data_IF_761992797652
#
_entry.id   IF_761992797652
#
_cell.length_a   1.000
_cell.length_b   1.000
_cell.length_c   1.000
_cell.angle_alpha   90.00
_cell.angle_beta   90.00
_cell.angle_gamma   90.00
#
_symmetry.space_group_name_H-M   'P 1'
#
loop_
_entity.id
_entity.type
_entity.pdbx_description
1 polymer ?
#
# COMPACT_ATOMS: atom_id res chain seq x y z
N UNK A 1 -14.68 -17.32 -12.14
CA UNK A 1 -13.40 -16.87 -12.94
C UNK A 1 -12.50 -17.52 -12.61
N UNK A 2 -11.20 -17.25 -13.30
CA UNK A 2 -9.94 -17.93 -12.69
C UNK A 2 -9.07 -16.97 -11.75
N UNK A 3 -9.12 -17.15 -10.51
CA UNK A 3 -8.15 -16.64 -9.66
C UNK A 3 -7.08 -15.77 -10.04
N UNK A 4 -6.54 -16.74 -11.54
CA UNK A 4 -4.90 -16.23 -11.60
C UNK A 4 -5.15 -15.02 -12.73
N UNK A 5 -6.67 -14.63 -12.93
CA UNK A 5 -7.10 -13.17 -14.09
C UNK A 5 -6.59 -11.65 -13.06
N UNK A 6 -6.64 -12.30 -12.00
CA UNK A 6 -7.07 -11.26 -10.57
C UNK A 6 -5.17 -10.59 -9.56
N UNK A 7 -4.87 -9.74 -9.72
CA UNK A 7 -3.61 -9.35 -9.01
C UNK A 7 -3.57 -8.58 -8.08
N UNK A 8 -3.38 -8.99 -6.76
CA UNK A 8 -3.23 -8.42 -5.82
C UNK A 8 -2.05 -7.14 -5.82
N UNK A 9 -1.87 -6.07 -5.76
CA UNK A 9 -0.75 -5.07 -5.70
C UNK A 9 -0.07 -4.85 -4.32
N UNK A 10 1.21 -4.94 -3.59
CA UNK A 10 1.11 -4.82 -2.92
C UNK A 10 2.21 -3.29 -2.38
N UNK A 11 1.83 -2.07 -1.20
CA UNK A 11 2.59 -1.40 -1.84
C UNK A 11 3.80 -1.48 -0.88
N UNK A 12 5.09 -1.35 -1.37
CA UNK A 12 6.43 -1.75 -0.77
C UNK A 12 7.26 -0.49 -0.13
N UNK A 13 7.37 -0.26 0.62
CA UNK A 13 8.27 0.80 1.18
C UNK A 13 9.79 0.84 1.86
N UNK A 14 9.68 -0.96 2.38
CA UNK A 14 10.49 -1.01 3.14
C UNK A 14 11.15 -2.55 2.56
N UNK A 15 12.30 -3.24 3.53
CA UNK A 15 12.39 -4.73 3.04
C UNK A 15 11.80 -6.02 3.96
N UNK A 16 11.28 -5.04 5.21
CA UNK A 16 10.16 -5.90 5.96
C UNK A 16 8.84 -5.85 5.35
N UNK A 17 8.50 -4.87 4.27
CA UNK A 17 7.24 -4.88 3.84
C UNK A 17 7.16 -5.33 2.39
N UNK A 18 8.23 -5.83 1.75
CA UNK A 18 8.14 -6.51 0.68
C UNK A 18 8.33 -8.23 1.04
N UNK A 19 8.71 -8.60 2.48
CA UNK A 19 8.75 -9.82 2.75
C UNK A 19 7.55 -9.63 3.31
N UNK A 20 6.87 -8.96 4.01
CA UNK A 20 5.37 -8.94 4.43
C UNK A 20 4.68 -9.75 3.28
N UNK A 21 4.24 -8.62 2.27
CA UNK A 21 3.85 -8.72 1.16
C UNK A 21 3.77 -9.94 0.19
N UNK A 22 4.98 -10.64 0.51
CA UNK A 22 5.31 -12.08 -0.35
C UNK A 22 4.80 -12.92 0.74
N UNK A 23 4.61 -12.68 1.97
CA UNK A 23 3.93 -13.77 3.00
C UNK A 23 2.88 -13.81 2.98
N UNK A 24 2.21 -12.78 2.46
CA UNK A 24 0.44 -12.44 2.36
C UNK A 24 -0.10 -12.69 1.15
N UNK A 25 0.98 -13.62 0.13
CA UNK A 25 0.39 -13.81 -0.91
C UNK A 25 -0.18 -13.07 -2.20
N UNK A 26 0.22 -11.34 -1.86
CA UNK A 26 0.83 -10.46 -3.03
C UNK A 26 1.50 -11.06 -4.50
N UNK A 27 0.61 -10.54 -5.55
CA UNK A 27 0.99 -11.43 -6.87
C UNK A 27 1.81 -10.09 -7.47
N UNK A 28 1.99 -8.80 -7.24
CA UNK A 28 2.89 -7.82 -7.42
C UNK A 28 3.24 -6.94 -6.26
N UNK A 29 4.71 -6.32 -6.33
CA UNK A 29 4.37 -5.22 -5.33
C UNK A 29 5.11 -4.06 -6.21
N UNK A 30 4.55 -2.79 -5.67
CA UNK A 30 5.43 -1.48 -5.98
C UNK A 30 5.96 -0.82 -5.18
N UNK A 31 6.79 -0.01 -6.14
CA UNK A 31 7.78 0.82 -4.78
C UNK A 31 8.94 1.63 -5.74
N UNK A 32 9.21 2.60 -4.77
CA UNK A 32 9.93 3.59 -5.73
C UNK A 32 11.67 3.83 -5.60
N UNK A 33 12.34 4.67 -6.14
CA UNK A 33 13.53 4.48 -5.69
C UNK A 33 14.04 5.91 -6.50
N UNK A 34 15.23 6.58 -5.12
CA UNK A 34 16.32 7.56 -5.68
C UNK A 34 15.41 9.00 -6.54
N UNK A 35 14.00 8.79 -6.28
CA UNK A 35 13.19 10.63 -6.76
C UNK A 35 12.29 10.05 -7.79
N UNK A 36 11.53 10.83 -8.05
CA UNK A 36 10.63 10.81 -9.74
C UNK A 36 9.72 9.91 -9.35
N UNK A 37 9.15 9.85 -7.72
CA UNK A 37 7.97 8.81 -7.79
C UNK A 37 7.15 10.06 -6.40
N UNK A 38 6.00 9.29 -6.18
CA UNK A 38 4.90 10.47 -5.55
C UNK A 38 5.15 10.38 -4.10
N UNK A 39 6.13 9.42 -3.25
CA UNK A 39 6.22 9.19 -1.92
C UNK A 39 7.66 9.38 -1.94
N UNK A 40 8.59 9.67 -2.73
CA UNK A 40 10.27 10.59 -2.55
C UNK A 40 10.40 11.17 -1.29
N UNK A 41 9.61 11.97 -0.59
CA UNK A 41 9.38 12.43 0.89
C UNK A 41 9.28 11.37 2.38
N UNK A 42 8.33 10.82 1.88
CA UNK A 42 7.76 10.29 3.01
C UNK A 42 7.74 8.44 3.18
N UNK A 43 8.42 7.42 2.21
CA UNK A 43 8.56 6.32 2.75
C UNK A 43 9.99 6.09 2.46
N UNK A 44 10.60 5.49 2.93
CA UNK A 44 12.07 4.71 2.97
C UNK A 44 12.68 4.69 1.81
N UNK A 45 13.47 4.89 1.68
CA UNK A 45 13.94 5.31 -0.09
C UNK A 45 14.90 4.46 -0.37
N UNK A 46 14.39 3.11 -1.00
CA UNK A 46 15.48 2.43 -1.78
C UNK A 46 16.41 2.86 -2.64
N UNK A 47 17.21 2.99 -2.97
CA UNK A 47 18.66 2.95 -4.07
C UNK A 47 18.22 2.34 -4.97
N UNK A 48 19.41 2.28 -6.10
CA UNK A 48 19.45 1.80 -7.45
C UNK A 48 20.09 0.47 -6.92
N UNK A 49 20.70 0.52 -5.82
CA UNK A 49 21.60 -0.83 -5.88
C UNK A 49 20.17 -1.64 -5.04
N UNK A 50 19.52 -1.00 -4.48
CA UNK A 50 18.27 -2.16 -3.90
C UNK A 50 17.65 -2.63 -4.57
N UNK A 51 17.27 -1.83 -6.06
CA UNK A 51 16.61 -2.29 -7.15
C UNK A 51 16.61 -3.48 -7.31
N UNK A 52 17.75 -3.67 -8.09
CA UNK A 52 18.34 -5.33 -8.57
C UNK A 52 18.16 -5.90 -7.45
N UNK A 53 18.19 -5.95 -6.02
CA UNK A 53 17.84 -6.94 -5.02
C UNK A 53 16.30 -6.88 -4.80
N UNK A 54 15.71 -6.16 -5.20
CA UNK A 54 14.44 -6.21 -4.35
C UNK A 54 13.69 -7.15 -6.01
N UNK A 55 14.32 -6.57 -7.25
CA UNK A 55 13.80 -7.62 -8.40
C UNK A 55 14.42 -9.02 -8.04
N UNK A 56 15.66 -9.16 -7.72
CA UNK A 56 15.61 -10.63 -6.99
C UNK A 56 14.99 -11.27 -6.31
N UNK A 57 14.51 -10.92 -5.25
CA UNK A 57 13.93 -11.29 -4.22
C UNK A 57 12.04 -11.58 -4.99
N UNK A 58 12.05 -10.90 -5.93
CA UNK A 58 10.29 -11.06 -6.14
C UNK A 58 9.77 -12.08 -7.32
N UNK A 59 11.40 -12.45 -8.06
CA UNK A 59 11.26 -13.13 -8.89
C UNK A 59 12.14 -14.38 -8.31
N UNK A 60 12.49 -14.57 -7.46
CA UNK A 60 13.03 -15.79 -6.90
C UNK A 60 11.54 -16.53 -6.34
N UNK A 61 10.31 -15.37 -5.66
CA UNK A 61 9.48 -16.02 -5.17
C UNK A 61 8.28 -15.61 -5.93
N UNK A 62 8.16 -15.39 -7.51
CA UNK A 62 7.38 -15.92 -8.35
C UNK A 62 6.36 -14.30 -8.32
N UNK A 63 6.95 -13.06 -7.86
CA UNK A 63 5.77 -11.89 -7.26
C UNK A 63 6.58 -11.18 -8.69
N UNK A 64 5.54 -10.33 -9.19
CA UNK A 64 5.54 -8.83 -9.94
C UNK A 64 6.44 -7.68 -9.69
N UNK A 65 7.03 -7.14 -10.14
CA UNK A 65 7.65 -6.37 -10.03
C UNK A 65 7.39 -4.67 -10.56
N UNK A 66 7.00 -4.13 -9.92
CA UNK A 66 6.94 -2.56 -10.04
C UNK A 66 7.37 -1.32 -9.90
N UNK A 67 8.03 -0.62 -10.53
CA UNK A 67 9.23 0.60 -10.33
C UNK A 67 8.25 2.26 -10.59
N UNK A 68 8.27 3.08 -9.71
CA UNK A 68 6.89 4.09 -9.70
C UNK A 68 8.27 4.95 -10.42
N UNK A 69 7.63 5.59 -11.38
CA UNK A 69 8.14 6.82 -11.99
C UNK A 69 6.91 7.61 -12.72
N UNK A 70 6.41 8.30 -11.56
CA UNK A 70 4.80 8.51 -11.72
C UNK A 70 5.02 10.44 -10.98
N UNK A 71 5.97 11.04 -11.04
CA UNK A 71 5.96 12.57 -10.92
C UNK A 71 5.75 12.92 -12.11
N UNK A 72 5.79 14.50 -12.20
CA UNK A 72 5.96 15.55 -13.23
C UNK A 72 7.46 15.66 -13.59
N UNK A 73 8.08 15.33 -14.90
CA UNK A 73 9.36 15.61 -14.88
C UNK A 73 9.42 16.79 -15.99
N UNK A 74 10.68 17.61 -15.69
CA UNK A 74 10.82 18.62 -16.53
C UNK A 74 12.22 18.53 -16.81
N UNK A 75 12.68 18.90 -17.38
CA UNK A 75 14.00 19.08 -18.59
C UNK A 75 15.20 18.38 -18.05
N UNK A 76 15.83 18.91 -16.93
CA UNK A 76 16.56 18.65 -15.72
C UNK A 76 16.58 17.61 -15.33
N UNK A 77 15.16 16.70 -15.17
CA UNK A 77 15.00 15.81 -14.71
C UNK A 77 15.58 14.54 -15.79
N UNK A 78 15.30 14.54 -17.46
CA UNK A 78 15.21 13.73 -18.25
C UNK A 78 16.44 12.64 -17.85
N UNK A 79 17.74 13.41 -17.72
CA UNK A 79 18.98 12.70 -17.47
C UNK A 79 18.61 10.98 -16.36
N UNK A 80 18.35 11.75 -15.00
CA UNK A 80 17.78 11.06 -13.98
C UNK A 80 16.53 9.94 -14.37
N UNK A 81 15.89 10.55 -15.10
CA UNK A 81 14.54 9.88 -15.76
C UNK A 81 15.10 8.61 -16.63
N UNK A 82 16.09 8.80 -17.66
CA UNK A 82 16.70 7.60 -18.30
C UNK A 82 17.74 6.74 -17.49
N UNK A 83 18.06 7.44 -16.82
CA UNK A 83 19.37 6.37 -15.66
C UNK A 83 18.18 5.18 -14.90
N UNK A 84 17.17 5.88 -14.32
CA UNK A 84 16.57 5.12 -13.63
C UNK A 84 15.62 3.41 -14.42
N UNK A 85 15.42 4.32 -15.75
CA UNK A 85 14.66 3.23 -16.34
C UNK A 85 15.33 2.58 -17.28
N UNK A 86 16.60 2.72 -17.81
CA UNK A 86 17.54 1.88 -18.09
C UNK A 86 17.92 0.72 -16.23
N UNK A 87 17.86 1.57 -15.91
CA UNK A 87 18.50 0.54 -14.49
C UNK A 87 17.54 -0.46 -14.16
N UNK A 88 15.63 0.10 -14.50
CA UNK A 88 14.85 -1.00 -14.47
C UNK A 88 15.03 -1.71 -14.72
N UNK A 89 15.34 -1.62 -16.80
CA UNK A 89 15.25 -2.46 -17.75
C UNK A 89 16.64 -3.77 -17.38
N UNK A 90 17.32 -2.77 -16.29
CA UNK A 90 18.61 -3.97 -16.39
C UNK A 90 18.36 -4.94 -15.23
N UNK A 91 17.62 -4.53 -14.35
CA UNK A 91 17.36 -5.51 -13.20
C UNK A 91 15.93 -6.32 -13.44
N UNK A 92 15.53 -6.32 -14.64
CA UNK A 92 14.55 -7.02 -15.29
C UNK A 92 13.45 -6.75 -14.32
N UNK A 93 13.00 -5.41 -13.68
CA UNK A 93 11.28 -4.63 -13.19
C UNK A 93 10.47 -5.45 -14.37
N UNK A 94 9.19 -5.80 -13.91
CA UNK A 94 8.38 -6.27 -14.74
C UNK A 94 7.25 -5.18 -15.25
N UNK A 95 7.47 -4.17 -14.63
CA UNK A 95 6.81 -2.67 -15.29
C UNK A 95 7.27 -1.75 -14.52
N UNK A 96 6.88 -0.12 -14.99
CA UNK A 96 7.42 0.77 -14.64
C UNK A 96 5.99 1.86 -14.30
N UNK A 97 5.67 2.14 -13.64
CA UNK A 97 3.70 3.08 -13.42
C UNK A 97 4.52 4.71 -13.84
N UNK A 98 3.96 5.20 -14.77
CA UNK A 98 4.28 6.34 -15.24
C UNK A 98 3.30 6.84 -15.74
N UNK A 99 3.18 8.42 -15.63
CA UNK A 99 2.58 9.68 -15.85
C UNK A 99 2.95 10.61 -16.89
N UNK A 100 4.17 10.64 -16.82
CA UNK A 100 4.77 11.46 -17.62
C UNK A 100 5.21 11.12 -19.03
N UNK A 101 4.76 11.53 -19.99
CA UNK A 101 4.89 11.45 -21.59
C UNK A 101 6.93 10.98 -22.11
N UNK A 102 7.54 11.34 -21.57
CA UNK A 102 8.83 11.45 -21.73
C UNK A 102 9.12 10.04 -20.96
N UNK A 103 8.57 9.53 -19.78
CA UNK A 103 8.78 8.39 -19.34
C UNK A 103 8.22 7.08 -19.98
N UNK A 104 6.95 7.36 -20.30
CA UNK A 104 6.21 6.51 -21.22
C UNK A 104 6.56 5.86 -22.38
N UNK A 105 7.56 6.86 -23.49
CA UNK A 105 8.09 6.99 -24.33
C UNK A 105 9.09 6.37 -24.35
N UNK A 106 10.13 6.39 -23.41
CA UNK A 106 11.34 6.12 -23.24
C UNK A 106 11.67 4.86 -22.89
N UNK A 107 10.60 4.36 -21.94
CA UNK A 107 10.70 2.80 -21.39
C UNK A 107 10.14 1.91 -22.61
N UNK A 108 8.78 2.38 -23.42
CA UNK A 108 8.48 1.76 -24.73
C UNK A 108 9.96 1.41 -25.89
N UNK A 109 10.84 2.16 -25.94
CA UNK A 109 11.62 2.50 -26.85
C UNK A 109 12.54 1.30 -26.54
N UNK A 110 12.83 1.29 -25.38
CA UNK A 110 13.86 0.22 -24.71
C UNK A 110 13.24 -1.05 -24.43
N UNK A 111 11.55 -1.09 -24.52
CA UNK A 111 11.32 -2.85 -24.15
C UNK A 111 10.97 -2.64 -23.04
N UNK A 112 10.98 -1.71 -21.86
CA UNK A 112 10.04 -1.75 -20.34
C UNK A 112 8.71 -1.57 -20.49
N UNK A 113 8.16 -2.47 -19.76
CA UNK A 113 6.34 -2.15 -19.74
C UNK A 113 6.55 -1.31 -18.94
N UNK A 114 4.86 -0.30 -19.30
CA UNK A 114 4.60 0.26 -18.84
C UNK A 114 2.82 0.22 -18.14
N UNK A 115 2.91 1.05 -16.52
CA UNK A 115 1.69 0.78 -16.29
C UNK A 115 1.08 2.42 -16.31
N UNK A 116 0.08 2.44 -16.70
CA UNK A 116 -0.69 4.09 -16.64
C UNK A 116 -0.93 4.38 -15.13
N UNK A 117 0.20 5.43 -14.74
CA UNK A 117 -0.06 5.92 -13.41
C UNK A 117 -1.98 6.34 -13.25
N UNK A 118 -2.50 6.36 -11.96
CA UNK A 118 -3.61 7.33 -11.48
C UNK A 118 -3.11 8.51 -11.94
N UNK A 119 -2.45 9.27 -11.53
CA UNK A 119 -1.99 10.71 -11.81
C UNK A 119 -2.68 11.19 -13.69
N UNK A 120 -2.31 9.94 -14.30
CA UNK A 120 -3.41 10.66 -15.74
C UNK A 120 -5.13 10.82 -15.38
N UNK A 121 -5.08 10.06 -14.53
CA UNK A 121 -6.96 10.31 -14.39
C UNK A 121 -7.69 10.51 -15.32
N UNK A 122 -7.06 8.76 -15.56
CA UNK A 122 -8.19 8.16 -16.77
C UNK A 122 -9.46 8.09 -16.02
N UNK A 123 -10.87 9.09 -16.92
CA UNK A 123 -11.83 8.89 -16.15
C UNK A 123 -12.70 8.46 -17.09
N UNK A 124 -12.25 7.93 -18.67
CA UNK A 124 -13.14 7.58 -20.30
C UNK A 124 -12.78 6.93 -21.08
N UNK A 125 -13.55 5.90 -21.72
CA UNK A 125 -12.86 4.86 -23.08
C UNK A 125 -11.45 6.51 -23.88
N UNK A 126 -12.47 7.20 -24.42
CA UNK A 126 -11.14 7.68 -25.13
C UNK A 126 -9.43 8.23 -24.74
N UNK A 127 -9.93 8.48 -23.10
CA UNK A 127 -8.47 9.18 -22.85
C UNK A 127 -7.88 8.02 -22.71
N UNK A 128 -8.02 6.73 -22.66
CA UNK A 128 -7.88 5.42 -22.11
C UNK A 128 -7.54 4.90 -23.43
N UNK A 129 -7.88 5.06 -24.56
CA UNK A 129 -7.71 4.68 -25.74
C UNK A 129 -6.56 5.49 -26.41
N UNK A 130 -6.99 7.02 -26.42
CA UNK A 130 -5.06 7.43 -26.52
C UNK A 130 -3.81 7.01 -25.52
N UNK A 131 -3.66 7.05 -24.22
CA UNK A 131 -2.71 6.31 -23.55
C UNK A 131 -2.89 4.97 -23.65
N UNK A 132 -3.67 3.86 -24.21
CA UNK A 132 -3.08 2.30 -24.50
C UNK A 132 -2.10 1.95 -25.40
N UNK A 133 -2.11 2.88 -26.55
CA UNK A 133 -0.64 3.10 -27.16
C UNK A 133 1.03 3.00 -26.37
N UNK A 134 1.02 3.09 -25.38
CA UNK A 134 1.60 3.43 -24.25
C UNK A 134 1.84 2.10 -23.07
N UNK A 135 1.21 1.29 -23.16
CA UNK A 135 0.83 0.42 -21.88
C UNK A 135 -0.74 -0.44 -22.09
N UNK A 136 -0.08 -1.65 -21.20
CA UNK A 136 -0.96 -3.02 -20.80
C UNK A 136 -1.91 -2.71 -20.03
N UNK A 137 -1.56 -2.12 -18.61
CA UNK A 137 -2.40 -1.74 -17.76
C UNK A 137 -2.57 -0.53 -17.29
N UNK A 138 -3.93 -0.12 -17.18
CA UNK A 138 -4.24 1.20 -16.79
C UNK A 138 -5.05 1.41 -14.95
N UNK A 139 -4.47 2.45 -14.40
CA UNK A 139 -5.38 2.87 -13.63
C UNK A 139 -5.91 3.51 -13.79
N UNK A 140 -7.22 3.37 -13.50
CA UNK A 140 -8.39 4.46 -13.44
C UNK A 140 -8.36 5.37 -12.52
N UNK A 141 -9.14 6.42 -12.78
CA UNK A 141 -9.55 7.54 -11.87
C UNK A 141 -10.13 6.79 -10.40
N UNK A 142 -9.62 7.60 -9.35
CA UNK A 142 -10.38 7.11 -8.10
C UNK A 142 -11.52 7.43 -7.79
N UNK A 143 -12.32 8.70 -8.55
CA UNK A 143 -13.57 9.43 -8.93
C UNK A 143 -14.45 8.66 -9.89
N UNK A 144 -14.38 7.65 -10.32
CA UNK A 144 -15.50 6.80 -11.39
C UNK A 144 -16.38 5.81 -10.11
N UNK A 145 -17.18 5.72 -10.22
CA UNK A 145 -18.39 4.51 -9.72
C UNK A 145 -18.25 3.38 -10.89
N UNK A 146 -19.02 2.10 -10.20
CA UNK A 146 -18.60 0.99 -10.75
C UNK A 146 -19.42 0.46 -12.46
N UNK A 147 -20.56 1.42 -12.20
CA UNK A 147 -20.97 0.92 -13.43
C UNK A 147 -20.23 2.06 -14.89
N UNK A 148 -19.73 2.85 -14.54
CA UNK A 148 -18.49 4.10 -15.38
C UNK A 148 -17.69 2.97 -15.25
N UNK A 149 -16.98 2.22 -14.61
CA UNK A 149 -15.51 1.08 -14.79
C UNK A 149 -15.94 0.27 -15.81
N UNK A 150 -17.40 -0.60 -15.35
CA UNK A 150 -18.29 -1.47 -16.22
C UNK A 150 -18.09 -0.92 -17.61
N UNK A 151 -18.45 -0.05 -17.76
CA UNK A 151 -18.53 0.91 -19.23
C UNK A 151 -17.37 0.98 -20.28
N UNK A 152 -16.39 1.11 -19.21
CA UNK A 152 -15.08 1.19 -19.85
C UNK A 152 -14.50 -0.05 -20.06
N UNK A 153 -14.49 -0.79 -19.53
CA UNK A 153 -14.11 -2.36 -19.26
C UNK A 153 -14.88 -2.90 -21.20
N UNK A 154 -16.17 -3.01 -20.80
CA UNK A 154 -17.05 -3.39 -21.73
C UNK A 154 -16.60 -2.75 -23.22
N UNK A 155 -16.01 -1.39 -23.35
CA UNK A 155 -15.59 -0.54 -24.11
C UNK A 155 -14.25 -0.94 -24.65
N UNK A 156 -13.79 -1.38 -23.97
CA UNK A 156 -11.85 -2.52 -23.77
C UNK A 156 -12.47 -3.31 -24.72
N UNK A 157 -13.25 -4.08 -24.50
CA UNK A 157 -13.57 -5.92 -25.42
C UNK A 157 -14.41 -5.48 -26.53
N UNK A 158 -15.33 -4.23 -26.61
CA UNK A 158 -16.02 -4.26 -27.56
C UNK A 158 -15.19 -4.02 -29.13
N UNK A 159 -14.32 -3.26 -28.22
CA UNK A 159 -13.23 -1.91 -29.33
C UNK A 159 -11.85 -2.39 -30.09
N UNK A 160 -11.60 -3.57 -29.06
CA UNK A 160 -10.41 -4.35 -28.61
C UNK A 160 -9.02 -3.21 -28.49
N UNK A 161 -9.23 -2.38 -27.38
CA UNK A 161 -8.24 -1.31 -27.10
C UNK A 161 -7.38 -2.51 -26.12
N UNK A 162 -6.28 -2.35 -26.92
CA UNK A 162 -5.03 -3.51 -26.73
C UNK A 162 -3.78 -2.52 -26.29
N UNK A 163 -3.09 -2.78 -25.55
CA UNK A 163 -1.68 -2.44 -24.93
C UNK A 163 -0.54 -3.02 -26.03
N UNK A 164 0.47 -2.31 -25.93
CA UNK A 164 1.36 -2.82 -26.68
C UNK A 164 1.89 -4.44 -26.71
N UNK A 165 1.55 -4.86 -25.97
CA UNK A 165 1.67 -6.38 -26.41
C UNK A 165 0.26 -7.18 -27.13
N UNK A 166 -0.43 -5.66 -27.82
CA UNK A 166 -1.83 -6.87 -28.57
C UNK A 166 -2.71 -7.25 -27.50
N UNK A 167 -3.05 -7.47 -25.84
CA UNK A 167 -3.37 -8.10 -25.74
C UNK A 167 -4.57 -6.58 -24.76
N UNK A 168 -6.19 -7.09 -24.71
CA UNK A 168 -6.76 -6.17 -23.71
C UNK A 168 -6.47 -5.21 -22.97
N UNK A 169 -6.50 -3.98 -22.53
CA UNK A 169 -5.62 -3.02 -21.94
C UNK A 169 -6.48 -3.73 -20.38
N UNK A 170 -5.61 -4.45 -19.19
CA UNK A 170 -5.80 -5.01 -17.67
C UNK A 170 -6.70 -3.51 -17.46
N UNK A 171 -7.54 -3.31 -16.44
CA UNK A 171 -8.21 -2.38 -15.58
C UNK A 171 -7.31 -2.37 -14.28
N UNK A 172 -6.83 -1.27 -13.42
CA UNK A 172 -6.04 -1.30 -12.12
C UNK A 172 -6.99 -0.46 -11.74
N UNK A 173 -7.53 -0.49 -10.21
CA UNK A 173 -8.14 0.09 -9.32
C UNK A 173 -7.29 0.23 -7.70
N UNK A 174 -7.61 1.40 -6.90
CA UNK A 174 -7.43 1.46 -6.15
C UNK A 174 -7.96 0.78 -5.31
N UNK A 175 -8.11 -0.37 -4.08
CA UNK A 175 -8.67 -1.66 -3.59
C UNK A 175 -8.49 -0.63 -1.88
N UNK A 176 -7.41 -0.48 -1.49
CA UNK A 176 -7.56 0.16 -0.06
C UNK A 176 -6.67 1.01 0.18
N UNK A 177 -7.16 1.62 1.26
CA UNK A 177 -5.73 2.92 1.50
C UNK A 177 -6.20 4.15 0.98
N UNK A 178 -4.90 4.71 1.67
CA UNK A 178 -5.65 6.54 1.89
C UNK A 178 -6.00 7.07 0.34
N UNK A 179 -7.37 7.86 0.64
CA UNK A 179 -7.49 8.95 -0.48
C UNK A 179 -7.12 9.78 -0.74
N UNK A 180 -7.24 10.94 -1.20
CA UNK A 180 -7.01 11.87 -1.22
C UNK A 180 -7.64 12.69 -1.67
N UNK A 181 -7.97 14.18 -1.05
CA UNK A 181 -8.78 15.27 -1.23
C UNK A 181 -8.98 15.49 -2.80
N UNK A 182 -8.06 15.44 -3.17
CA UNK A 182 -7.51 16.26 -4.86
C UNK A 182 -7.76 14.97 -5.44
N UNK A 183 -8.43 15.68 -7.15
CA UNK A 183 -8.62 14.08 -8.03
C UNK A 183 -7.51 13.95 -8.77
N UNK A 184 -7.84 12.36 -8.23
CA UNK A 184 -6.37 11.46 -8.64
C UNK A 184 -5.21 11.59 -7.96
N UNK A 185 -5.20 12.64 -6.69
CA UNK A 185 -3.46 12.52 -6.27
C UNK A 185 -3.18 13.83 -6.95
N UNK A 186 -3.80 15.02 -7.93
CA UNK A 186 -3.41 16.13 -8.88
C UNK A 186 -3.30 16.93 -7.87
N UNK A 187 -2.69 17.48 -6.89
CA UNK A 187 -3.14 18.44 -5.94
C UNK A 187 -1.84 19.49 -5.81
N UNK A 188 -2.12 21.00 -5.49
CA UNK A 188 -1.25 22.20 -5.51
C UNK A 188 -1.02 23.06 -4.64
N UNK A 189 -2.09 22.57 -3.36
CA UNK A 189 -2.38 22.90 -1.82
C UNK A 189 -0.95 22.61 -1.13
N UNK A 190 -0.01 21.61 -1.54
CA UNK A 190 1.30 21.53 -0.50
C UNK A 190 2.16 22.87 -1.20
N UNK A 191 2.20 22.64 -2.22
CA UNK A 191 2.87 23.42 -3.39
C UNK A 191 2.84 25.21 -2.85
N UNK A 192 1.55 25.27 -2.91
CA UNK A 192 0.87 26.91 -2.63
C UNK A 192 1.63 27.42 -1.29
N UNK A 193 0.92 26.18 -0.14
CA UNK A 193 1.46 26.38 1.10
C UNK A 193 3.26 26.18 1.91
N UNK A 194 4.04 25.52 1.12
CA UNK A 194 4.67 24.98 1.48
C UNK A 194 6.01 25.22 0.61
N UNK A 195 5.76 25.58 -0.32
CA UNK A 195 6.81 25.34 -1.70
C UNK A 195 6.97 23.93 -1.97
N UNK A 196 6.18 22.66 -1.78
CA UNK A 196 6.50 21.23 -1.76
C UNK A 196 5.42 20.57 -2.67
N UNK A 197 5.72 20.51 -3.82
CA UNK A 197 4.71 19.73 -5.12
C UNK A 197 4.70 18.31 -4.28
N UNK A 198 3.18 18.02 -4.18
CA UNK A 198 3.18 16.81 -4.28
C UNK A 198 3.03 15.78 -5.49
N UNK A 199 2.56 16.64 -6.40
CA UNK A 199 2.86 15.98 -8.02
C UNK A 199 4.47 15.67 -8.29
N UNK A 200 5.22 15.73 -7.10
CA UNK A 200 6.74 15.91 -7.21
C UNK A 200 7.27 14.83 -6.20
N UNK A 201 6.44 14.33 -5.42
CA UNK A 201 6.82 13.15 -4.46
C UNK A 201 6.74 13.74 -3.11
N UNK A 202 6.49 15.28 -2.55
CA UNK A 202 7.03 16.24 -1.59
C UNK A 202 5.90 16.73 -1.27
N UNK A 203 4.65 15.70 -0.89
CA UNK A 203 3.36 16.12 -0.32
C UNK A 203 3.64 16.44 1.36
N UNK A 204 3.56 17.04 1.50
CA UNK A 204 3.46 17.70 3.19
C UNK A 204 2.15 17.32 3.80
N UNK A 205 1.07 16.95 3.28
CA UNK A 205 -0.56 16.49 4.01
C UNK A 205 -0.89 17.36 4.67
N UNK A 206 -0.94 18.89 4.11
CA UNK A 206 -1.69 19.86 4.68
C UNK A 206 -3.08 19.53 5.04
N UNK A 207 -3.95 18.67 4.12
CA UNK A 207 -5.35 18.36 4.10
C UNK A 207 -5.48 17.21 5.16
N UNK A 208 -4.41 16.35 5.96
CA UNK A 208 -4.99 15.70 6.52
C UNK A 208 -4.46 16.22 8.15
N UNK A 209 -4.55 17.55 8.31
CA UNK A 209 -4.39 18.63 9.56
C UNK A 209 -5.84 19.00 9.69
N UNK A 210 -5.88 19.57 11.32
CA UNK A 210 -7.27 20.13 11.60
C UNK A 210 -7.23 21.93 11.25
N UNK A 211 -8.07 22.17 11.41
CA UNK A 211 -8.27 23.70 10.49
C UNK A 211 -9.58 24.55 11.37
N UNK A 212 -9.46 25.50 11.91
CA UNK A 212 -10.21 26.51 12.33
C UNK A 212 -10.53 27.41 10.83
N UNK A 213 -12.23 27.56 10.50
CA UNK A 213 -12.30 28.19 9.41
C UNK A 213 -12.95 29.47 9.84
N UNK A 214 -12.18 30.63 9.23
CA UNK A 214 -12.68 32.30 9.71
C UNK A 214 -13.24 32.93 7.95
N UNK A 215 -13.79 33.69 8.40
CA UNK A 215 -14.23 34.85 7.31
C UNK A 215 -13.39 35.87 7.31
N UNK A 216 -12.34 36.11 6.48
CA UNK A 216 -11.20 37.20 6.42
C UNK A 216 -12.35 38.86 6.68
N UNK A 217 -13.35 38.77 6.05
CA UNK A 217 -14.02 40.16 6.19
C UNK A 217 -14.42 40.23 7.74
N UNK A 218 -14.98 39.91 8.08
CA UNK A 218 -15.81 39.90 8.89
C UNK A 218 -15.40 39.23 10.45
N UNK A 219 -13.86 38.71 10.54
CA UNK A 219 -13.61 38.05 11.68
C UNK A 219 -14.14 37.11 12.28
N UNK A 220 -15.39 36.58 11.87
CA UNK A 220 -16.20 35.62 12.21
C UNK A 220 -15.62 34.37 12.00
N UNK A 221 -15.66 33.58 13.19
CA UNK A 221 -15.25 31.85 12.70
C UNK A 221 -16.60 30.64 12.85
N UNK A 222 -16.62 30.00 11.36
CA UNK A 222 -17.20 29.06 11.57
C UNK A 222 -17.63 28.05 12.49
N UNK A 223 -18.34 27.66 13.37
CA UNK A 223 -18.17 26.45 14.27
C UNK A 223 -18.27 25.14 13.63
N UNK A 224 -17.47 24.60 13.35
CA UNK A 224 -17.46 23.50 12.76
C UNK A 224 -17.21 22.14 13.17
N UNK A 225 -18.21 21.15 13.38
CA UNK A 225 -18.44 20.19 14.20
C UNK A 225 -16.89 19.04 13.89
N UNK A 226 -16.69 19.50 12.81
CA UNK A 226 -15.21 18.34 11.97
C UNK A 226 -14.37 18.87 11.43
N UNK A 227 -13.27 19.58 12.80
CA UNK A 227 -12.15 19.98 12.24
C UNK A 227 -11.47 19.90 10.89
N UNK A 228 -11.40 18.61 10.47
CA UNK A 228 -10.53 17.73 9.43
C UNK A 228 -11.40 17.52 8.21
N UNK A 229 -11.87 19.08 7.92
CA UNK A 229 -12.60 19.55 6.47
C UNK A 229 -11.80 19.02 5.25
N UNK A 230 -10.87 18.60 5.44
CA UNK A 230 -9.90 18.05 4.20
C UNK A 230 -9.41 17.12 4.04
N UNK A 231 -9.27 15.95 5.40
CA UNK A 231 -8.64 14.84 5.63
C UNK A 231 -9.94 13.92 5.21
N UNK A 232 -9.66 12.97 4.10
CA UNK A 232 -11.00 11.59 3.76
C UNK A 232 -10.23 10.77 4.34
N UNK A 233 -12.18 10.01 5.01
CA UNK A 233 -11.38 8.48 5.46
C UNK A 233 -10.86 7.83 4.21
N UNK A 234 -10.43 6.71 4.35
CA UNK A 234 -9.42 5.86 3.94
C UNK A 234 -10.61 4.94 3.20
N UNK A 235 -9.99 4.75 2.27
CA UNK A 235 -10.83 3.75 1.15
C UNK A 235 -10.33 1.85 1.57
N UNK A 236 -11.96 1.57 1.57
CA UNK A 236 -12.38 0.08 1.82
C UNK A 236 -13.27 -0.49 1.40
N UNK A 237 -13.08 -1.41 0.01
CA UNK A 237 -13.43 -1.95 -0.81
C UNK A 237 -14.04 -3.48 -0.73
N UNK A 238 -13.55 -4.25 0.60
CA UNK A 238 -13.60 -5.44 0.73
C UNK A 238 -15.09 -6.49 0.84
N UNK A 239 -16.12 -5.22 1.53
CA UNK A 239 -17.28 -5.42 1.08
C UNK A 239 -18.08 -5.74 0.05
N UNK A 240 -17.52 -5.55 -1.16
CA UNK A 240 -18.35 -5.19 -2.78
C UNK A 240 -16.94 -5.55 -3.81
N UNK A 241 -15.91 -6.10 -2.95
CA UNK A 241 -15.29 -6.47 -3.84
C UNK A 241 -15.26 -7.27 -5.44
N UNK A 242 -16.27 -8.40 -4.86
CA UNK A 242 -16.83 -8.77 -6.21
C UNK A 242 -17.77 -7.71 -6.88
N UNK A 243 -17.94 -6.47 -6.62
CA UNK A 243 -18.92 -5.41 -7.92
C UNK A 243 -17.50 -5.14 -8.61
N UNK A 244 -16.10 -4.93 -8.15
CA UNK A 244 -14.89 -4.39 -8.45
C UNK A 244 -14.58 -5.25 -9.71
N UNK A 245 -14.29 -6.51 -9.42
CA UNK A 245 -14.15 -7.74 -10.31
C UNK A 245 -15.37 -7.91 -11.45
N UNK A 246 -16.61 -7.85 -11.42
CA UNK A 246 -17.45 -7.80 -12.40
C UNK A 246 -17.92 -6.37 -13.22
N UNK A 247 -16.95 -5.84 -13.09
CA UNK A 247 -16.87 -4.34 -13.67
C UNK A 247 -15.62 -4.37 -14.49
N UNK A 248 -14.91 -4.90 -14.06
CA UNK A 248 -13.54 -5.40 -15.35
C UNK A 248 -12.00 -5.26 -14.68
N UNK A 249 -12.04 -4.94 -12.98
CA UNK A 249 -10.91 -4.89 -12.44
C UNK A 249 -9.96 -5.72 -12.48
N UNK A 250 -8.95 -5.88 -12.84
CA UNK A 250 -7.84 -6.76 -12.74
C UNK A 250 -6.77 -6.90 -11.96
N UNK A 251 -6.39 -5.38 -11.55
CA UNK A 251 -5.46 -4.96 -10.62
C UNK A 251 -6.13 -4.42 -9.38
N UNK A 252 -5.34 -4.85 -8.14
CA UNK A 252 -6.33 -4.02 -6.84
C UNK A 252 -5.40 -3.99 -6.14
N UNK A 253 -4.60 -2.81 -6.38
CA UNK A 253 -3.70 -2.15 -5.97
C UNK A 253 -4.26 -1.66 -4.49
N UNK A 254 -3.28 -1.94 -3.14
CA UNK A 254 -3.19 -1.23 -1.89
C UNK A 254 -2.54 -0.08 -1.97
N UNK A 255 -3.13 0.96 -1.34
CA UNK A 255 -2.13 2.23 -1.44
C UNK A 255 -1.46 2.11 0.52
N UNK A 256 -0.45 2.25 0.43
CA UNK A 256 0.18 2.49 1.53
C UNK A 256 1.56 1.97 1.51
N UNK A 257 2.66 2.41 0.89
CA UNK A 257 3.62 2.74 1.23
C UNK A 257 4.56 3.01 2.24
N UNK A 258 4.23 3.98 2.61
CA UNK A 258 4.50 4.29 4.16
C UNK A 258 3.74 3.99 5.73
N UNK A 259 3.19 2.65 5.06
CA UNK A 259 2.62 2.16 6.17
C UNK A 259 3.48 1.00 6.81
N UNK A 260 3.55 0.46 7.64
CA UNK A 260 4.43 -0.76 8.57
C UNK A 260 4.12 -1.96 7.66
N UNK A 261 4.83 -2.93 8.03
CA UNK A 261 4.91 -4.46 7.31
C UNK A 261 3.88 -5.00 7.70
N UNK A 262 3.03 -4.89 9.05
CA UNK A 262 1.94 -5.42 9.30
C UNK A 262 0.78 -5.11 8.84
N UNK A 263 0.81 -3.36 8.23
CA UNK A 263 -0.34 -3.05 6.99
C UNK A 263 -0.74 -3.45 6.69
N UNK A 264 0.92 -4.03 5.68
CA UNK A 264 0.81 -5.03 4.08
C UNK A 264 0.53 -5.73 3.88
N UNK A 265 0.89 -6.41 5.52
CA UNK A 265 0.75 -8.11 5.59
C UNK A 265 -0.99 -8.48 5.61
N UNK A 266 -1.37 -7.90 6.56
CA UNK A 266 -3.05 -7.96 6.96
C UNK A 266 -3.64 -7.73 5.82
N UNK A 267 -3.29 -6.10 5.06
CA UNK A 267 -4.37 -5.72 3.79
C UNK A 267 -4.49 -6.66 3.00
N UNK A 268 -2.99 -7.00 2.59
CA UNK A 268 -2.80 -7.86 1.17
C UNK A 268 -3.64 -8.95 1.43
N UNK A 269 -3.65 -9.78 2.47
CA UNK A 269 -3.75 -11.36 2.85
C UNK A 269 -5.62 -11.07 2.51
N UNK A 270 -5.92 -9.93 3.61
CA UNK A 270 -7.53 -10.17 3.41
C UNK A 270 -7.95 -10.32 1.84
N UNK A 271 -7.47 -9.23 1.16
CA UNK A 271 -7.84 -9.06 0.10
C UNK A 271 -7.35 -10.15 -1.10
N UNK A 272 -6.70 -11.19 -0.83
CA UNK A 272 -6.25 -12.37 -1.46
C UNK A 272 -6.87 -12.96 -1.02
N UNK A 273 -7.44 -13.25 -0.27
CA UNK A 273 -8.40 -14.29 0.48
C UNK A 273 -10.00 -13.67 -0.22
N UNK A 274 -10.09 -12.21 -0.08
CA UNK A 274 -11.31 -12.23 -0.56
C UNK A 274 -11.81 -11.99 -2.01
N UNK A 275 -10.68 -12.19 -2.86
CA UNK A 275 -10.76 -12.48 -4.50
C UNK A 275 -11.03 -13.98 -4.72
N UNK A 276 -9.97 -14.80 -4.00
CA UNK A 276 -10.32 -16.50 -4.01
C UNK A 276 -11.34 -16.93 -3.69
N UNK A 277 -11.87 -16.19 -2.49
CA UNK A 277 -13.37 -16.70 -1.88
C UNK A 277 -14.59 -16.19 -2.88
N UNK A 278 -14.62 -15.26 -3.88
CA UNK A 278 -15.09 -14.67 -4.95
C UNK A 278 -15.30 -15.77 -5.94
N UNK A 279 -13.93 -15.56 -6.53
CA UNK A 279 -13.87 -16.85 -7.01
C UNK A 279 -14.19 -18.45 -7.18
N UNK A 280 -14.01 -18.59 -5.97
CA UNK A 280 -14.60 -20.10 -5.22
C UNK A 280 -15.96 -20.34 -4.79
N UNK A 281 -16.82 -19.17 -4.77
CA UNK A 281 -18.26 -19.33 -4.67
C UNK A 281 -18.40 -18.74 -3.23
N UNK A 282 -17.14 -18.83 -2.35
CA UNK A 282 -17.34 -18.90 -0.94
C UNK A 282 -17.46 -17.09 0.17
N UNK A 283 -17.41 -16.37 -0.79
CA UNK A 283 -17.35 -14.93 -0.79
C UNK A 283 -18.89 -14.48 0.16
N UNK A 284 -19.04 -14.57 1.15
CA UNK A 284 -20.20 -14.39 2.01
C UNK A 284 -20.24 -13.59 3.01
N UNK A 285 -21.11 -12.93 3.68
CA UNK A 285 -20.93 -11.68 4.60
C UNK A 285 -20.52 -12.11 6.31
N UNK A 286 -20.44 -13.63 6.56
CA UNK A 286 -19.53 -13.97 7.76
C UNK A 286 -18.17 -13.82 7.38
N UNK A 287 -17.40 -13.71 6.26
CA UNK A 287 -16.15 -13.79 6.09
C UNK A 287 -15.57 -12.46 5.91
N UNK A 288 -16.88 -10.78 5.45
CA UNK A 288 -16.84 -9.75 5.18
C UNK A 288 -16.44 -9.76 6.71
N UNK A 289 -17.37 -10.02 7.27
CA UNK A 289 -16.82 -8.93 8.91
C UNK A 289 -15.44 -9.70 9.50
N UNK A 290 -15.02 -10.71 9.35
CA UNK A 290 -14.38 -11.60 9.86
C UNK A 290 -12.70 -10.32 9.04
N UNK A 291 -12.68 -10.38 8.16
CA UNK A 291 -11.32 -9.50 7.44
C UNK A 291 -12.09 -8.12 7.58
N UNK A 292 -13.47 -7.55 7.88
CA UNK A 292 -13.30 -5.86 8.16
C UNK A 292 -12.90 -6.09 9.84
N UNK A 293 -12.93 -7.34 10.61
CA UNK A 293 -12.39 -6.87 12.06
C UNK A 293 -10.72 -6.93 11.70
N UNK A 294 -10.31 -7.73 11.02
CA UNK A 294 -8.86 -7.37 11.07
C UNK A 294 -8.05 -6.21 10.22
N UNK A 295 -8.96 -5.71 9.08
CA UNK A 295 -8.47 -4.47 8.46
C UNK A 295 -8.85 -3.37 9.73
N UNK A 296 -9.29 -3.45 10.41
CA UNK A 296 -9.71 -2.67 11.53
C UNK A 296 -8.79 -2.43 13.07
N UNK A 297 -7.67 -3.86 12.92
CA UNK A 297 -6.62 -3.63 13.78
C UNK A 297 -5.36 -2.79 12.54
N UNK A 298 -5.65 -2.72 12.07
CA UNK A 298 -4.14 -1.79 10.86
C UNK A 298 -4.89 -0.63 11.16
N UNK A 299 -3.47 0.23 10.62
CA UNK A 299 -3.82 1.72 10.08
C UNK A 299 -4.72 1.85 9.41
N UNK A 300 -5.80 2.88 9.87
CA UNK A 300 -6.86 3.24 9.40
C UNK A 300 -7.18 4.83 9.64
N UNK A 301 -7.86 6.03 9.00
CA UNK A 301 -8.84 6.88 9.65
C UNK A 301 -9.96 7.00 9.04
N UNK A 302 -10.76 6.17 9.45
CA UNK A 302 -12.30 5.01 9.38
C UNK A 302 -11.79 4.99 8.07
N UNK A 303 -12.95 4.19 7.50
CA UNK A 303 -13.37 4.16 6.62
C UNK A 303 -14.41 4.19 5.19
N UNK A 304 -14.60 4.31 4.14
CA UNK A 304 -15.22 4.87 2.77
C UNK A 304 -14.97 3.68 2.30
N UNK A 305 -16.37 3.68 1.03
CA UNK A 305 -16.66 3.19 0.31
C UNK A 305 -15.58 3.80 -1.27
N UNK A 306 -15.68 5.29 -1.21
CA UNK A 306 -15.26 5.72 -2.09
C UNK A 306 -15.89 6.21 -3.25
N UNK A 307 -15.88 6.56 -4.15
CA UNK A 307 -16.84 7.33 -5.12
C UNK A 307 -17.48 5.81 -6.13
N UNK A 308 -16.67 4.73 -5.12
CA UNK A 308 -17.67 3.90 -6.09
C UNK A 308 -18.76 2.89 -6.55
N UNK A 309 -19.30 3.39 -5.24
CA UNK A 309 -20.95 3.13 -5.14
C UNK A 309 -21.87 4.64 -5.20
N UNK A 310 -21.14 5.30 -6.21
CA UNK A 310 -21.71 6.58 -6.37
C UNK A 310 -22.65 7.57 -5.74
N UNK A 311 -21.61 7.43 -4.41
CA UNK A 311 -21.78 8.59 -3.39
C UNK A 311 -21.53 10.19 -3.46
N UNK A 312 -22.00 11.11 -3.70
CA UNK A 312 -22.22 12.06 -3.60
C UNK A 312 -21.22 13.02 -3.09
N UNK A 313 -20.61 13.05 -1.93
CA UNK A 313 -19.11 13.46 -0.89
C UNK A 313 -18.98 12.62 -0.35
N UNK A 314 -17.33 13.25 -0.62
CA UNK A 314 -16.28 12.40 0.24
C UNK A 314 -16.77 12.44 2.29
N UNK A 315 -16.18 11.17 2.73
CA UNK A 315 -16.15 10.72 4.18
C UNK A 315 -14.78 11.56 4.36
N UNK A 316 -15.23 12.28 5.65
CA UNK A 316 -13.92 12.96 6.37
C UNK A 316 -13.68 12.04 7.87
N UNK A 317 -12.44 12.15 8.15
CA UNK A 317 -12.22 11.55 9.47
C UNK A 317 -12.25 12.86 10.51
N UNK A 318 -12.51 11.82 11.56
CA UNK A 318 -13.08 12.64 12.77
C UNK A 318 -11.73 12.82 13.80
N UNK A 319 -10.89 12.26 13.38
CA UNK A 319 -9.68 12.75 14.63
C UNK A 319 -7.95 12.47 13.61
N UNK A 320 -7.31 12.99 14.18
CA UNK A 320 -6.03 13.15 13.77
C UNK A 320 -5.37 11.24 14.10
N UNK A 321 -4.58 10.94 13.10
CA UNK A 321 -3.78 9.86 12.97
C UNK A 321 -4.23 8.40 13.43
N UNK A 322 -4.80 7.67 13.53
CA UNK A 322 -5.13 6.08 13.27
C UNK A 322 -5.95 5.72 14.03
N UNK A 323 -7.31 5.17 13.22
CA UNK A 323 -8.20 4.62 14.38
C UNK A 323 -8.13 3.22 13.87
N UNK A 324 -6.93 2.61 14.46
CA UNK A 324 -6.90 1.27 14.23
C UNK A 324 -7.50 0.44 15.78
N UNK A 325 -7.64 -0.45 15.46
CA UNK A 325 -8.50 -1.03 17.39
C UNK A 325 -7.39 -1.03 18.19
N UNK A 326 -5.87 -1.00 17.92
CA UNK A 326 -4.63 -1.28 18.56
C UNK A 326 -3.78 -0.90 17.49
N UNK A 327 -2.82 -0.82 18.60
CA UNK A 327 -1.42 0.39 18.24
C UNK A 327 -0.11 -1.24 18.41
N UNK A 328 0.84 -0.94 17.98
CA UNK A 328 2.18 -1.60 18.28
C UNK A 328 3.37 -0.51 19.14
N UNK A 329 3.33 -0.96 20.12
CA UNK A 329 4.34 -0.52 20.98
C UNK A 329 5.94 -1.31 20.90
N UNK A 330 7.28 -0.39 20.84
CA UNK A 330 8.40 -1.33 20.30
C UNK A 330 8.71 -1.92 22.06
N UNK A 331 9.21 -2.78 22.25
CA UNK A 331 9.58 -3.71 23.18
C UNK A 331 11.04 -3.85 23.02
N UNK A 332 11.80 -4.64 22.04
CA UNK A 332 13.04 -5.24 21.95
C UNK A 332 13.41 -5.46 20.64
N UNK A 333 14.40 -6.31 20.11
CA UNK A 333 15.21 -7.15 19.34
C UNK A 333 15.20 -8.52 19.39
N UNK A 334 15.44 -9.02 18.18
CA UNK A 334 15.59 -10.29 17.95
C UNK A 334 17.17 -10.31 18.43
N UNK A 335 18.21 -11.74 19.12
CA UNK A 335 18.96 -11.89 19.34
C UNK A 335 19.75 -13.13 18.67
N UNK A 336 18.77 -14.27 18.52
CA UNK A 336 19.28 -16.06 18.47
C UNK A 336 17.90 -16.36 18.24
N UNK A 337 18.38 -17.46 17.29
CA UNK A 337 16.66 -18.44 16.71
C UNK A 337 17.27 -19.74 16.98
N UNK A 338 16.50 -20.51 18.00
CA UNK A 338 16.91 -22.15 18.45
C UNK A 338 15.98 -23.15 17.51
N UNK A 339 16.36 -23.24 16.02
CA UNK A 339 15.69 -23.92 15.02
C UNK A 339 15.19 -25.35 15.53
N UNK A 340 15.89 -26.26 16.19
CA UNK A 340 15.44 -27.45 16.78
C UNK A 340 14.52 -27.15 17.79
N UNK A 341 14.14 -26.38 18.80
CA UNK A 341 13.59 -25.55 19.76
C UNK A 341 11.90 -24.45 19.45
N UNK A 342 12.45 -24.11 17.98
CA UNK A 342 11.38 -23.21 17.28
C UNK A 342 11.33 -21.88 18.80
N UNK A 343 12.38 -21.41 19.25
CA UNK A 343 12.33 -20.57 20.07
C UNK A 343 13.50 -19.61 19.86
N UNK A 344 13.00 -18.18 20.10
CA UNK A 344 13.46 -16.69 19.84
C UNK A 344 14.29 -16.23 21.25
N UNK A 345 15.65 -15.92 21.12
CA UNK A 345 16.41 -14.88 22.54
C UNK A 345 15.60 -13.80 21.65
N UNK A 346 15.05 -12.86 22.81
CA UNK A 346 15.57 -11.25 22.31
C UNK A 346 16.02 -10.60 23.59
N UNK A 347 16.57 -9.71 23.53
CA UNK A 347 16.77 -8.28 24.27
C UNK A 347 15.19 -7.52 25.02
N UNK A 348 15.09 -6.89 25.71
CA UNK A 348 13.85 -5.98 25.75
C UNK A 348 14.63 -4.90 26.17
N UNK A 349 14.26 -4.03 25.25
CA UNK A 349 14.99 -2.85 25.10
C UNK A 349 13.79 -1.33 25.88
N UNK A 350 12.59 -1.54 25.86
CA UNK A 350 11.53 -0.81 26.42
C UNK A 350 10.46 -1.08 27.00
N UNK A 351 9.83 -0.46 27.50
CA UNK A 351 8.41 -1.32 28.59
C UNK A 351 8.67 -2.42 29.17
N UNK A 352 7.93 -3.53 28.45
CA UNK A 352 7.68 -5.09 29.58
C UNK A 352 6.68 -5.53 28.51
N UNK A 353 7.17 -7.03 28.81
CA UNK A 353 6.53 -8.04 27.95
C UNK A 353 5.85 -8.92 29.03
N UNK A 354 4.60 -9.31 28.46
CA UNK A 354 4.01 -10.08 29.86
C UNK A 354 3.03 -11.26 28.66
N UNK A 355 3.49 -12.58 29.17
CA UNK A 355 2.48 -13.89 28.56
C UNK A 355 1.05 -13.73 28.50
N UNK A 356 0.66 -13.94 27.33
CA UNK A 356 -0.69 -13.76 26.67
C UNK A 356 -0.50 -12.47 26.06
N UNK A 357 0.49 -11.30 25.90
CA UNK A 357 0.61 -10.61 25.00
C UNK A 357 0.28 -10.83 23.47
N UNK A 358 -0.54 -10.15 22.79
CA UNK A 358 -0.07 -10.57 21.27
C UNK A 358 1.11 -9.51 20.86
N UNK A 359 1.84 -10.10 20.16
CA UNK A 359 3.41 -9.37 19.65
C UNK A 359 3.29 -9.39 18.15
N UNK A 360 3.85 -8.58 17.51
CA UNK A 360 4.39 -8.57 16.08
C UNK A 360 6.41 -8.70 15.83
N UNK A 361 6.34 -9.81 15.21
CA UNK A 361 8.25 -9.21 14.80
C UNK A 361 7.95 -9.37 13.47
N UNK A 362 8.95 -8.11 13.08
CA UNK A 362 9.58 -7.55 12.08
C UNK A 362 10.73 -7.50 12.11
N UNK A 363 10.79 -8.09 10.20
CA UNK A 363 12.62 -7.73 10.08
C UNK A 363 12.41 -7.83 8.04
N UNK A 364 13.73 -7.66 8.00
CA UNK A 364 14.26 -7.02 6.71
C UNK A 364 14.04 -8.70 5.69
N UNK A 365 14.20 -9.89 6.35
CA UNK A 365 14.14 -11.06 5.64
C UNK A 365 12.58 -12.09 6.24
N UNK A 366 11.97 -11.59 7.79
CA UNK A 366 11.02 -12.06 8.50
C UNK A 366 10.08 -11.62 7.49
N UNK A 367 9.99 -9.93 7.14
CA UNK A 367 8.68 -9.83 7.14
C UNK A 367 8.14 -9.35 7.95
N UNK A 368 6.40 -9.31 8.53
CA UNK A 368 5.93 -9.48 9.86
C UNK A 368 4.97 -10.69 9.87
N UNK A 369 5.16 -11.25 11.50
CA UNK A 369 4.31 -12.56 11.64
C UNK A 369 3.72 -11.70 12.73
N UNK A 370 2.56 -12.14 13.13
CA UNK A 370 1.88 -11.58 14.56
C UNK A 370 1.24 -13.14 15.18
N UNK A 371 1.81 -13.37 16.58
CA UNK A 371 0.94 -14.45 17.36
C UNK A 371 1.26 -13.86 19.06
N UNK A 372 0.44 -14.92 19.72
CA UNK A 372 0.43 -14.47 21.44
C UNK A 372 1.92 -14.94 21.97
N UNK A 373 1.94 -14.63 22.66
CA UNK A 373 3.34 -14.95 23.64
C UNK A 373 2.86 -15.71 25.31
N UNK A 374 3.26 -17.49 24.34
CA UNK A 374 2.44 -18.26 24.92
C UNK A 374 3.24 -18.83 26.48
N UNK A 375 4.38 -18.16 26.46
CA UNK A 375 5.85 -18.64 27.33
C UNK A 375 6.71 -17.29 27.30
N UNK A 376 7.13 -16.89 28.75
CA UNK A 376 8.70 -16.45 29.03
C UNK A 376 9.22 -17.00 28.82
N UNK A 377 10.61 -17.37 29.17
CA UNK A 377 11.95 -17.66 29.76
C UNK A 377 12.46 -16.58 30.14
N UNK A 378 13.29 -16.04 31.40
CA UNK A 378 14.34 -15.48 31.99
C UNK A 378 15.48 -16.38 32.99
N UNK A 379 16.63 -16.68 32.91
CA UNK A 379 17.43 -17.45 33.52
C UNK A 379 17.09 -18.80 33.28
N UNK A 380 16.53 -19.33 32.54
CA UNK A 380 15.66 -21.05 32.47
C UNK A 380 14.73 -20.72 32.98
N UNK A 381 13.82 -19.73 34.45
CA UNK A 381 12.98 -19.97 34.93
C UNK A 381 11.39 -19.74 34.06
N UNK A 382 10.49 -20.03 34.25
CA UNK A 382 8.96 -19.55 33.31
C UNK A 382 9.04 -17.90 34.31
N UNK A 383 8.66 -17.04 33.10
CA UNK A 383 8.21 -15.84 34.13
C UNK A 383 6.80 -15.27 33.34
N UNK A 384 6.33 -14.79 34.03
CA UNK A 384 4.72 -14.15 33.85
C UNK A 384 4.88 -12.71 32.92
N UNK A 385 6.40 -11.84 33.27
CA UNK A 385 6.32 -10.64 32.74
C UNK A 385 8.00 -10.97 32.88
N UNK A 386 8.60 -10.15 31.54
CA UNK A 386 10.03 -9.67 31.42
C UNK A 386 9.64 -8.12 31.06
N UNK A 387 11.04 -7.48 31.64
CA UNK A 387 11.17 -6.27 31.69
C UNK A 387 12.60 -5.66 31.12
N UNK A 388 12.68 -4.33 30.30
CA UNK A 388 13.90 -3.64 30.17
C UNK A 388 15.34 -4.53 30.57
N UNK A 389 15.96 -4.38 29.90
CA UNK A 389 17.37 -5.20 30.28
C UNK A 389 17.49 -6.59 30.20
N UNK A 390 16.58 -7.44 30.17
CA UNK A 390 16.14 -8.75 30.17
C UNK A 390 16.58 -9.01 28.91
N UNK A 391 17.42 -10.57 28.98
CA UNK A 391 17.26 -11.46 27.45
C UNK A 391 16.42 -12.31 28.23
N UNK A 392 15.34 -12.80 27.36
CA UNK A 392 14.57 -13.50 27.31
C UNK A 392 14.23 -14.16 26.14
N UNK A 393 13.82 -15.89 26.42
CA UNK A 393 13.43 -16.70 25.33
C UNK A 393 11.91 -16.94 24.87
N UNK A 394 11.01 -17.24 23.51
CA UNK A 394 9.73 -17.25 23.57
C UNK A 394 9.83 -18.61 22.42
N UNK A 395 8.93 -19.05 22.47
CA UNK A 395 8.24 -20.34 21.65
C UNK A 395 7.84 -19.14 20.66
N UNK A 396 8.53 -19.05 19.24
CA UNK A 396 8.12 -18.22 18.26
C UNK A 396 7.66 -19.66 16.97
N UNK A 397 6.75 -18.90 15.92
CA UNK A 397 6.24 -20.30 14.95
C UNK A 397 6.99 -20.11 14.03
N UNK A 398 7.63 -18.93 13.51
CA UNK A 398 8.96 -18.77 12.56
C UNK A 398 10.13 -18.09 12.75
N UNK A 399 10.82 -18.42 11.77
CA UNK A 399 12.49 -18.49 12.34
C UNK A 399 12.54 -16.61 12.51
N UNK A 400 13.23 -16.44 13.24
CA UNK A 400 13.70 -14.73 13.67
C UNK A 400 15.29 -14.51 13.25
N UNK A 401 15.32 -13.57 12.86
CA UNK A 401 16.79 -13.18 12.20
C UNK A 401 17.54 -12.17 13.62
N UNK A 402 18.77 -12.14 14.27
CA UNK A 402 19.24 -10.86 15.10
C UNK A 402 18.60 -9.58 14.16
N UNK A 403 18.00 -8.53 14.98
CA UNK A 403 17.85 -7.46 15.34
C UNK A 403 16.66 -7.44 14.48
N UNK A 404 15.93 -8.44 13.85
CA UNK A 404 14.07 -8.39 13.97
C UNK A 404 13.76 -7.78 15.52
N UNK A 405 13.01 -6.74 14.78
CA UNK A 405 12.06 -6.01 15.82
C UNK A 405 11.07 -6.62 16.14
N UNK A 406 11.17 -6.68 17.51
CA UNK A 406 9.65 -7.08 18.58
C UNK A 406 8.82 -6.32 19.29
N UNK A 407 7.40 -5.71 18.66
CA UNK A 407 6.48 -5.18 18.98
C UNK A 407 5.47 -5.70 19.89
N UNK A 408 5.05 -5.58 20.80
CA UNK A 408 3.62 -5.79 21.50
C UNK A 408 2.49 -4.88 20.74
N UNK A 409 1.58 -5.65 20.50
CA UNK A 409 0.10 -4.91 20.63
C UNK A 409 -0.69 -4.04 21.78
N UNK A 410 -1.25 -2.84 21.96
CA UNK A 410 -2.14 -2.49 23.17
C UNK A 410 -3.55 -1.75 22.22
N UNK A 411 -4.20 -2.33 23.18
CA UNK A 411 -5.78 -1.86 22.23
C UNK A 411 -5.61 -0.62 22.56
N UNK A 412 -6.28 0.30 21.57
CA UNK A 412 -6.70 1.96 21.52
C UNK A 412 -8.01 2.38 22.62
N UNK A 413 -7.84 3.29 23.36
CA UNK A 413 -8.74 3.22 24.07
C UNK A 413 -9.61 4.79 22.92
#
# INVERSE_FOLDING_TARGET
MNVNEFEIMAPVGSYESLMAAIKAGADSVYFGIEGLNMRARSANNFTTEDLYKIAEICREHGVKSYLTVNTVIYDEDLSLMRSIIDAAQQAKISAIIASDVAAMTYAREIGVEVHLSTQLNISNAEALRFYAQFADVAVLARELNMDQVRNIHEIIERDHICGPKGEPVRIEMFAHGALCMAVSGKCYLSLHEHNSSANRGACSQSCRRAYTVKDKDSDLELDIENQYIMSPKDLKTIHFINKMMDAGVRVFKIEGRARGPEYVYTVCRCYKEAVEAYCNGTYDEERIAEWDKQLATVFNRGFWNGYYLGQRLGEWTHRYGSAATRQKVYVGKGIKYFSRLGVAEFEIEAGELHKGDEIVITGPTTGAFIQQVEEIRYELESVDKAVKGQRISIPVREKVRPSDKLYRFEERE
#
